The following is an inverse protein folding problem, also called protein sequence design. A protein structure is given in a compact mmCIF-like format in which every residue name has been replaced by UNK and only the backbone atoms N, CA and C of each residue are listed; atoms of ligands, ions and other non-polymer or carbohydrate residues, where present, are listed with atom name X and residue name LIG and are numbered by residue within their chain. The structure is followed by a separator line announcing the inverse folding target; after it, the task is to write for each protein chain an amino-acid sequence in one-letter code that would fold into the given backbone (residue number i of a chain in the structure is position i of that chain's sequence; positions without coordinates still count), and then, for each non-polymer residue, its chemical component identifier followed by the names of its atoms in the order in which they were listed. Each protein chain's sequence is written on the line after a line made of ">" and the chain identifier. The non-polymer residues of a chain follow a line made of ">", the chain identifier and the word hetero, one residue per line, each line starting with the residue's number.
data_IF_957281816424
#
_entry.id   IF_957281816424
#
_cell.length_a   1.000
_cell.length_b   1.000
_cell.length_c   1.000
_cell.angle_alpha   90.00
_cell.angle_beta   90.00
_cell.angle_gamma   90.00
#
_symmetry.space_group_name_H-M   'P 1'
#
loop_
_entity.id
_entity.type
_entity.pdbx_description
1 polymer ?
#
# COMPACT_ATOMS: atom_id res chain seq x y z
N UNK A 1 23.80 27.31 20.87
CA UNK A 1 23.37 25.95 20.33
C UNK A 1 22.05 25.81 20.64
N UNK A 2 21.08 25.71 19.58
CA UNK A 2 19.70 26.02 19.30
C UNK A 2 19.17 24.39 19.35
N UNK A 3 18.11 23.67 20.41
CA UNK A 3 18.06 22.40 20.03
C UNK A 3 17.07 22.01 18.77
N UNK A 4 17.14 21.96 17.99
CA UNK A 4 16.01 21.61 16.50
C UNK A 4 15.07 20.89 17.13
N UNK A 5 13.77 21.71 17.05
CA UNK A 5 12.75 21.08 16.92
C UNK A 5 11.92 20.00 15.78
N UNK A 6 12.33 18.77 15.75
CA UNK A 6 11.87 17.86 14.90
C UNK A 6 10.31 17.72 15.05
N UNK A 7 9.58 19.19 15.39
CA UNK A 7 8.20 18.60 15.30
C UNK A 7 7.55 18.09 14.31
N UNK A 8 7.45 17.07 14.12
CA UNK A 8 6.65 15.92 12.39
C UNK A 8 4.80 16.59 12.77
N UNK A 9 4.93 17.92 12.92
CA UNK A 9 3.50 18.63 12.53
C UNK A 9 2.85 18.67 11.47
N UNK A 10 1.47 18.54 11.58
CA UNK A 10 0.53 18.84 10.68
C UNK A 10 0.66 20.06 10.32
N UNK A 11 0.42 20.55 9.19
CA UNK A 11 0.24 22.20 8.80
C UNK A 11 -0.49 22.28 7.58
N UNK A 12 -1.17 22.80 7.89
CA UNK A 12 -2.04 23.73 5.94
C UNK A 12 -1.09 24.66 5.38
N UNK A 13 -0.40 25.07 6.43
CA UNK A 13 1.23 25.63 5.31
C UNK A 13 2.52 25.46 5.97
N UNK A 14 2.74 24.53 5.15
CA UNK A 14 4.24 24.15 5.46
C UNK A 14 4.69 25.27 4.76
N UNK A 15 6.16 25.50 5.13
CA UNK A 15 6.98 26.03 4.46
C UNK A 15 7.90 25.28 3.25
N UNK A 16 7.84 25.39 1.65
CA UNK A 16 7.63 25.07 0.76
C UNK A 16 9.00 25.45 0.27
N UNK A 17 9.82 25.41 1.01
CA UNK A 17 11.47 26.34 1.11
C UNK A 17 12.20 24.88 0.06
N UNK A 18 12.45 24.67 -0.73
CA UNK A 18 12.78 23.86 -0.96
C UNK A 18 12.71 22.27 -1.41
N UNK A 19 11.55 23.04 -2.14
CA UNK A 19 10.66 21.91 -3.22
C UNK A 19 11.00 22.67 -4.28
N UNK A 20 11.03 22.13 -5.58
CA UNK A 20 10.66 22.22 -7.29
C UNK A 20 9.31 23.05 -6.86
N UNK A 21 9.30 23.73 -8.35
CA UNK A 21 8.01 24.37 -9.07
C UNK A 21 6.69 23.03 -8.82
N UNK A 22 7.34 22.03 -9.48
CA UNK A 22 5.94 21.35 -9.59
C UNK A 22 5.26 21.05 -8.21
N UNK A 23 6.44 20.39 -7.39
CA UNK A 23 6.18 19.63 -6.30
C UNK A 23 5.44 20.99 -5.44
N UNK A 24 6.01 22.31 -6.01
CA UNK A 24 5.09 23.36 -4.96
C UNK A 24 3.67 23.96 -5.05
N UNK A 25 3.58 23.86 -6.65
CA UNK A 25 1.90 24.01 -7.51
C UNK A 25 1.10 23.12 -7.22
N UNK A 26 1.23 21.80 -6.99
CA UNK A 26 0.88 20.29 -6.26
C UNK A 26 0.26 20.71 -4.83
N UNK A 27 0.97 21.03 -3.64
CA UNK A 27 1.06 21.44 -2.50
C UNK A 27 0.06 22.11 -2.12
N UNK A 28 0.42 23.63 -2.92
CA UNK A 28 -1.14 24.56 -2.67
C UNK A 28 -2.19 23.95 -3.92
N UNK A 29 -2.18 23.43 -4.56
CA UNK A 29 -3.54 22.84 -4.46
C UNK A 29 -3.98 21.79 -4.36
N UNK A 30 -3.47 21.06 -3.46
CA UNK A 30 -3.87 20.06 -2.80
C UNK A 30 -4.49 21.03 -1.15
N UNK A 31 -3.57 21.71 -0.91
CA UNK A 31 -4.14 22.66 0.38
C UNK A 31 -5.37 23.31 0.10
N UNK A 32 -5.50 23.96 -1.18
CA UNK A 32 -6.64 24.70 -1.76
C UNK A 32 -7.89 23.89 -1.64
N UNK A 33 -7.82 22.46 -2.01
CA UNK A 33 -8.64 21.22 -1.55
C UNK A 33 -8.63 20.92 -0.11
N UNK A 34 -8.65 21.48 1.16
CA UNK A 34 -8.57 21.24 2.20
C UNK A 34 -7.14 19.98 2.56
N UNK A 35 -6.58 19.47 2.62
CA UNK A 35 -5.75 18.45 1.80
C UNK A 35 -4.26 19.17 3.34
N UNK A 36 -4.34 18.16 4.14
CA UNK A 36 -3.07 18.47 5.51
C UNK A 36 -2.10 17.87 5.32
N UNK A 37 -0.79 18.64 5.65
CA UNK A 37 0.58 18.27 5.04
C UNK A 37 1.19 17.80 6.47
N UNK A 38 1.76 16.85 6.02
CA UNK A 38 2.95 16.50 7.48
C UNK A 38 4.23 16.23 6.87
N UNK A 39 5.46 17.30 7.06
CA UNK A 39 7.03 16.85 6.88
C UNK A 39 7.52 15.87 7.15
N UNK A 40 8.14 15.10 6.34
CA UNK A 40 9.23 14.41 6.90
C UNK A 40 10.54 15.03 7.66
N UNK A 41 10.94 14.19 8.39
CA UNK A 41 12.62 14.30 8.13
C UNK A 41 13.46 14.25 6.92
N UNK A 42 13.00 13.35 6.39
CA UNK A 42 14.05 13.16 5.02
C UNK A 42 13.48 14.49 3.69
N UNK A 43 12.68 15.28 3.89
CA UNK A 43 12.69 16.31 3.50
C UNK A 43 11.00 15.87 2.09
N UNK A 44 10.61 15.23 2.84
CA UNK A 44 9.16 14.77 1.70
C UNK A 44 8.03 14.82 2.49
N UNK A 45 7.36 15.81 1.36
CA UNK A 45 5.89 16.81 2.04
C UNK A 45 5.05 15.33 1.89
N UNK A 46 4.27 14.77 2.94
CA UNK A 46 3.26 13.89 3.08
C UNK A 46 1.63 14.40 2.77
N UNK A 47 1.13 14.58 2.08
CA UNK A 47 -0.22 15.30 2.19
C UNK A 47 -1.36 14.32 2.14
N UNK A 48 -2.64 14.46 3.03
CA UNK A 48 -3.54 13.56 3.41
C UNK A 48 -4.62 14.28 2.76
N UNK A 49 -5.59 13.66 1.95
CA UNK A 49 -6.77 13.89 1.49
C UNK A 49 -7.90 13.85 2.98
N UNK A 50 -8.86 14.76 2.71
CA UNK A 50 -10.02 14.79 3.78
C UNK A 50 -10.67 13.21 4.12
N UNK A 51 -10.35 12.48 3.11
CA UNK A 51 -11.07 11.35 3.17
C UNK A 51 -10.50 10.22 3.94
N UNK A 52 -8.98 10.67 4.08
CA UNK A 52 -8.11 9.79 5.50
C UNK A 52 -7.73 8.98 4.10
N UNK A 53 -7.86 8.28 2.96
CA UNK A 53 -7.27 7.24 2.65
C UNK A 53 -6.22 7.22 1.55
N UNK A 54 -6.74 8.97 0.96
CA UNK A 54 -5.74 9.00 0.16
C UNK A 54 -4.63 9.71 0.41
N UNK A 55 -3.40 9.46 -0.08
CA UNK A 55 -2.30 10.03 0.53
C UNK A 55 -1.33 10.39 -0.62
N UNK A 56 -0.65 10.99 -0.98
CA UNK A 56 0.30 12.11 -2.07
C UNK A 56 1.53 12.65 -1.30
N UNK A 57 2.85 11.61 -1.52
CA UNK A 57 4.58 12.15 -1.17
C UNK A 57 4.88 12.66 -2.43
N UNK A 58 5.31 14.23 -1.76
CA UNK A 58 5.93 15.20 -3.12
C UNK A 58 7.22 15.34 -2.07
N UNK A 59 8.18 14.97 -3.38
CA UNK A 59 9.50 15.43 -2.92
C UNK A 59 10.27 16.41 -3.10
N UNK A 60 11.46 16.58 -2.95
CA UNK A 60 11.93 17.94 -3.45
C UNK A 60 11.81 18.19 -4.79
N UNK A 61 12.46 17.29 -5.38
CA UNK A 61 12.83 17.14 -6.80
C UNK A 61 11.60 16.37 -7.56
N UNK A 62 10.52 16.93 -8.25
CA UNK A 62 9.85 15.71 -8.95
C UNK A 62 10.45 16.94 -10.84
N UNK A 63 11.08 16.78 -10.69
CA UNK A 63 11.84 17.08 -12.11
C UNK A 63 11.06 15.91 -13.37
N UNK A 64 11.46 14.66 -12.54
CA UNK A 64 11.36 13.22 -13.80
C UNK A 64 9.64 13.49 -14.16
N UNK A 65 9.29 13.23 -15.41
CA UNK A 65 7.87 12.69 -15.96
C UNK A 65 7.15 11.74 -15.12
N UNK A 66 8.03 10.74 -15.15
CA UNK A 66 7.31 9.28 -14.21
C UNK A 66 6.64 9.79 -12.67
N UNK A 67 7.87 11.23 -12.33
CA UNK A 67 7.45 11.24 -10.69
C UNK A 67 6.28 12.28 -10.75
N UNK A 68 6.47 13.19 -11.69
CA UNK A 68 5.26 14.15 -12.35
C UNK A 68 3.97 13.22 -12.45
N UNK A 69 3.65 12.53 -13.00
CA UNK A 69 2.78 11.32 -13.38
C UNK A 69 2.48 10.69 -12.00
N UNK A 70 3.28 10.13 -11.16
CA UNK A 70 2.75 9.70 -10.08
C UNK A 70 2.16 10.22 -9.09
N UNK A 71 2.64 11.35 -9.00
CA UNK A 71 2.65 12.28 -7.74
C UNK A 71 0.94 12.86 -7.72
N UNK A 72 0.62 13.46 -9.52
CA UNK A 72 -0.47 13.83 -9.66
C UNK A 72 -1.75 12.67 -9.43
N UNK A 73 -1.45 11.43 -10.28
CA UNK A 73 -2.91 10.76 -10.55
C UNK A 73 -3.63 10.48 -9.40
N UNK A 74 -3.03 10.49 -8.00
CA UNK A 74 -4.40 10.25 -7.00
C UNK A 74 -4.46 11.53 -6.54
N UNK A 75 -3.97 12.52 -6.72
CA UNK A 75 -5.11 13.76 -6.88
C UNK A 75 -6.02 13.86 -7.37
N UNK A 76 -5.68 13.88 -8.94
CA UNK A 76 -7.15 13.97 -9.71
C UNK A 76 -7.66 12.82 -9.68
N UNK A 77 -6.90 11.84 -9.65
CA UNK A 77 -8.47 10.35 -9.31
C UNK A 77 -9.34 10.73 -7.82
N UNK A 78 -8.52 11.31 -7.00
CA UNK A 78 -9.63 11.95 -5.35
C UNK A 78 -10.43 13.01 -6.29
N UNK A 79 -10.20 14.66 -7.01
CA UNK A 79 -10.50 15.07 -7.47
C UNK A 79 -11.62 14.59 -8.29
N UNK A 80 -11.82 13.60 -9.24
CA UNK A 80 -12.94 13.36 -10.18
C UNK A 80 -14.02 12.65 -9.14
N UNK A 81 -13.38 11.86 -8.31
CA UNK A 81 -14.35 10.99 -7.28
C UNK A 81 -15.04 11.96 -5.83
N UNK A 82 -14.24 12.95 -5.75
CA UNK A 82 -14.55 13.93 -4.72
C UNK A 82 -15.02 15.24 -5.41
N UNK A 83 -15.64 15.17 -6.58
CA UNK A 83 -15.73 16.39 -7.49
C UNK A 83 -16.74 17.44 -6.65
N UNK A 84 -17.67 16.68 -5.43
CA UNK A 84 -18.62 17.22 -5.17
C UNK A 84 -18.22 17.60 -3.08
N UNK A 85 -16.94 17.34 -2.76
CA UNK A 85 -16.45 17.98 -2.19
C UNK A 85 -15.11 18.87 -2.02
N UNK A 86 -15.36 19.31 -2.75
CA UNK A 86 -14.56 21.17 -3.02
C UNK A 86 -15.52 21.57 -3.01
N UNK A 87 -16.00 22.32 -2.07
CA UNK A 87 -16.81 23.54 -2.20
C UNK A 87 -16.01 25.19 -1.33
N UNK A 88 -16.65 25.49 -3.23
CA UNK A 88 -16.09 26.63 -2.91
C UNK A 88 -17.10 27.48 -2.06
N UNK A 89 -16.63 28.54 -2.08
CA UNK A 89 -16.82 29.26 -0.68
C UNK A 89 -17.77 30.44 -1.66
N UNK A 90 -19.13 30.55 -1.23
CA UNK A 90 -20.36 31.49 -1.75
C UNK A 90 -19.63 32.88 -1.72
N UNK A 91 -20.57 33.63 -2.29
CA UNK A 91 -20.06 35.22 -2.56
C UNK A 91 -20.10 35.40 -1.32
N UNK A 92 -20.51 34.72 -0.21
CA UNK A 92 -20.72 35.33 1.67
C UNK A 92 -19.54 34.90 2.17
N UNK A 93 -18.59 34.45 1.44
CA UNK A 93 -17.88 33.76 2.11
C UNK A 93 -18.20 32.63 3.14
N UNK A 94 -18.87 32.23 3.13
CA UNK A 94 -18.98 30.58 4.07
C UNK A 94 -19.09 29.26 2.62
N UNK A 95 -18.59 28.69 3.37
CA UNK A 95 -18.75 27.14 2.80
C UNK A 95 -20.24 26.78 3.07
N UNK A 96 -21.03 26.64 1.89
CA UNK A 96 -22.42 25.57 2.17
C UNK A 96 -22.17 24.26 2.02
N UNK A 97 -22.81 23.81 2.37
CA UNK A 97 -23.33 22.04 2.38
C UNK A 97 -24.15 22.14 0.46
N UNK A 98 -23.68 21.17 -0.07
CA UNK A 98 -23.94 20.81 -1.83
C UNK A 98 -24.83 19.71 -1.82
N UNK A 99 -25.37 19.45 -0.16
CA UNK A 99 -26.32 18.44 -0.38
C UNK A 99 -27.75 19.14 -0.35
N UNK A 100 -28.82 18.64 -1.62
CA UNK A 100 -30.39 19.04 -0.98
C UNK A 100 -30.68 18.95 -0.34
N UNK A 101 -31.23 19.71 0.48
CA UNK A 101 -32.05 19.99 1.93
C UNK A 101 -31.14 20.01 3.17
N UNK A 102 -29.81 20.67 2.95
CA UNK A 102 -29.05 20.35 4.23
C UNK A 102 -28.67 22.21 3.96
N UNK A 103 -29.34 22.65 4.84
CA UNK A 103 -29.02 24.17 4.90
C UNK A 103 -27.76 24.25 5.56
N UNK A 104 -26.69 23.65 5.73
CA UNK A 104 -25.58 23.97 6.42
C UNK A 104 -24.84 24.78 5.98
N UNK A 105 -24.45 25.59 6.75
CA UNK A 105 -22.91 26.30 5.76
C UNK A 105 -22.03 27.08 7.42
N UNK A 106 -20.68 27.14 6.96
CA UNK A 106 -19.87 27.34 7.61
C UNK A 106 -18.80 28.04 6.96
N UNK A 107 -18.09 28.91 8.32
CA UNK A 107 -16.92 29.99 7.22
C UNK A 107 -15.86 29.13 7.09
N UNK A 108 -15.63 27.87 7.52
CA UNK A 108 -14.06 27.12 7.71
C UNK A 108 -15.30 26.03 6.76
N UNK A 109 -14.27 26.04 5.63
CA UNK A 109 -14.30 24.86 4.51
C UNK A 109 -13.86 23.68 5.70
N UNK A 110 -13.00 23.56 6.85
CA UNK A 110 -12.95 21.97 7.16
C UNK A 110 -13.89 21.81 8.30
N UNK A 111 -14.72 23.22 8.26
CA UNK A 111 -15.51 22.81 9.22
C UNK A 111 -17.04 21.78 7.98
N UNK A 112 -16.89 22.87 7.15
CA UNK A 112 -18.09 21.50 6.22
C UNK A 112 -17.76 20.39 5.77
N UNK A 113 -16.19 19.99 5.44
CA UNK A 113 -15.68 18.68 5.37
C UNK A 113 -16.59 17.97 6.47
N UNK A 114 -15.97 18.21 7.34
CA UNK A 114 -16.90 17.57 8.83
C UNK A 114 -18.00 17.24 9.08
N UNK A 115 -18.41 18.39 8.45
CA UNK A 115 -19.67 18.46 8.35
C UNK A 115 -20.57 16.90 7.56
N UNK A 116 -19.65 17.13 6.19
CA UNK A 116 -20.50 16.42 5.14
C UNK A 116 -20.00 15.11 5.18
N UNK A 117 -18.95 14.89 6.08
CA UNK A 117 -18.45 13.36 6.07
C UNK A 117 -18.83 13.03 7.47
N UNK A 118 -19.48 13.57 8.20
CA UNK A 118 -20.38 13.17 9.56
C UNK A 118 -21.54 12.51 9.11
N UNK A 119 -22.54 13.52 8.29
CA UNK A 119 -23.61 13.68 7.91
C UNK A 119 -24.13 13.02 6.69
N UNK A 120 -23.33 12.75 5.54
CA UNK A 120 -23.28 12.77 4.47
C UNK A 120 -22.49 11.97 3.65
N UNK A 121 -21.64 11.29 4.62
CA UNK A 121 -20.61 10.47 4.07
C UNK A 121 -21.47 8.72 3.97
N UNK A 122 -21.03 8.15 2.78
CA UNK A 122 -21.72 6.72 2.29
C UNK A 122 -21.03 6.35 4.09
N UNK A 123 -22.41 5.64 4.49
CA UNK A 123 -22.33 4.31 6.02
C UNK A 123 -21.16 3.74 5.74
N UNK A 124 -20.16 3.46 6.65
CA UNK A 124 -19.11 2.87 6.94
C UNK A 124 -19.50 1.16 7.24
N UNK A 125 -19.02 0.15 6.13
CA UNK A 125 -19.37 -1.14 6.66
C UNK A 125 -18.01 -1.88 7.33
N UNK A 126 -18.32 -2.40 8.85
CA UNK A 126 -17.08 -3.39 9.17
C UNK A 126 -17.65 -4.27 8.25
N UNK A 127 -15.95 -4.89 7.48
CA UNK A 127 -15.32 -6.08 6.78
C UNK A 127 -16.11 -7.29 7.87
N UNK A 128 -15.92 -7.18 9.20
CA UNK A 128 -16.18 -8.13 9.78
C UNK A 128 -17.42 -9.14 10.19
N UNK A 129 -17.91 -7.67 10.99
CA UNK A 129 -18.90 -8.09 11.58
C UNK A 129 -20.30 -7.58 10.51
N UNK A 130 -19.82 -6.50 9.56
CA UNK A 130 -20.83 -6.24 8.49
C UNK A 130 -21.51 -4.83 9.38
N UNK A 131 -21.51 -4.50 10.72
CA UNK A 131 -22.07 -3.15 10.61
C UNK A 131 -21.69 -2.08 10.05
N UNK A 132 -22.95 -1.34 9.98
CA UNK A 132 -22.68 -0.09 9.50
C UNK A 132 -22.77 0.93 10.38
N UNK A 133 -21.74 2.16 10.07
CA UNK A 133 -21.43 3.18 11.51
C UNK A 133 -21.92 4.64 9.92
N UNK A 134 -22.45 5.26 10.97
CA UNK A 134 -22.55 6.99 10.08
C UNK A 134 -21.43 7.79 10.09
N UNK A 135 -20.35 7.87 11.41
CA UNK A 135 -19.52 8.35 11.61
C UNK A 135 -18.07 7.54 11.62
N UNK A 136 -17.15 8.20 11.20
CA UNK A 136 -15.42 7.72 10.89
C UNK A 136 -15.28 7.29 12.18
N UNK A 137 -15.65 8.24 13.58
CA UNK A 137 -14.86 8.19 15.04
C UNK A 137 -15.49 6.63 15.41
N UNK A 138 -17.16 6.19 15.30
CA UNK A 138 -17.88 5.21 15.39
C UNK A 138 -17.30 4.14 15.03
N UNK A 139 -16.69 4.02 13.57
CA UNK A 139 -16.37 3.07 12.61
C UNK A 139 -14.80 2.58 13.08
N UNK A 140 -13.61 3.33 13.85
CA UNK A 140 -12.38 3.04 14.31
C UNK A 140 -12.69 3.07 15.78
N UNK A 141 -13.58 3.16 16.59
CA UNK A 141 -13.82 2.98 17.77
C UNK A 141 -14.00 1.28 18.04
N UNK A 142 -15.47 1.24 16.93
CA UNK A 142 -15.76 -0.56 16.59
C UNK A 142 -14.76 -1.48 16.31
N UNK A 143 -13.65 -0.73 15.57
CA UNK A 143 -12.52 -1.94 14.58
C UNK A 143 -11.92 -2.36 16.18
N UNK A 144 -11.38 -1.36 16.60
CA UNK A 144 -10.68 -1.53 17.95
C UNK A 144 -11.19 -3.05 18.70
N UNK A 145 -12.77 -3.02 18.85
CA UNK A 145 -12.84 -4.11 19.49
C UNK A 145 -12.82 -5.44 18.41
N UNK A 146 -12.69 -5.44 17.21
CA UNK A 146 -12.18 -6.79 16.22
C UNK A 146 -10.74 -7.27 16.35
N UNK A 147 -10.07 -6.11 17.66
CA UNK A 147 -8.06 -6.11 17.39
C UNK A 147 -8.26 -7.18 18.81
N UNK A 148 -8.98 -7.24 19.96
CA UNK A 148 -8.79 -8.52 21.12
C UNK A 148 -9.38 -9.43 20.61
N UNK A 149 -10.38 -9.82 19.46
CA UNK A 149 -10.97 -11.11 18.96
C UNK A 149 -9.45 -11.96 17.96
N UNK A 150 -8.24 -10.89 17.33
CA UNK A 150 -7.46 -10.93 16.74
C UNK A 150 -6.25 -11.73 17.83
N UNK A 151 -6.04 -11.92 18.66
CA UNK A 151 -5.09 -12.66 19.89
C UNK A 151 -5.36 -13.92 20.15
N UNK A 152 -5.04 -15.10 18.89
CA UNK A 152 -4.90 -15.94 19.41
C UNK A 152 -4.12 -16.54 20.74
N UNK A 153 -4.80 -17.31 21.53
CA UNK A 153 -4.52 -17.91 23.04
C UNK A 153 -3.20 -18.54 22.47
N UNK A 154 -2.06 -18.69 23.14
CA UNK A 154 -1.06 -19.20 23.26
C UNK A 154 -0.95 -20.88 22.85
N UNK A 155 -1.03 -20.77 21.63
CA UNK A 155 -1.38 -22.43 20.92
C UNK A 155 -0.90 -23.27 22.11
N UNK A 156 -0.90 -24.32 22.87
CA UNK A 156 -0.81 -25.41 23.26
C UNK A 156 -0.46 -26.58 22.09
N UNK A 157 0.72 -26.99 22.78
CA UNK A 157 1.47 -27.92 21.55
C UNK A 157 -0.06 -29.20 21.23
N UNK A 158 0.06 -29.43 20.05
CA UNK A 158 -0.95 -30.09 19.78
C UNK A 158 0.15 -31.98 19.34
N UNK A 159 0.06 -32.57 19.99
CA UNK A 159 0.64 -33.87 19.91
C UNK A 159 0.30 -34.62 18.43
N UNK A 160 1.24 -34.65 18.07
CA UNK A 160 1.49 -35.57 16.26
C UNK A 160 0.24 -36.90 16.78
N UNK A 161 -0.56 -37.19 15.56
CA UNK A 161 -0.99 -38.37 15.38
C UNK A 161 -0.19 -39.13 14.04
N UNK A 162 0.61 -39.89 14.15
CA UNK A 162 1.10 -40.92 12.96
C UNK A 162 0.37 -41.01 11.48
N UNK A 163 1.12 -41.35 10.40
CA UNK A 163 0.46 -41.08 9.12
C UNK A 163 0.35 -42.63 8.95
N UNK A 164 -0.67 -42.38 8.38
CA UNK A 164 -1.51 -43.77 8.03
C UNK A 164 -0.47 -44.29 6.29
N UNK A 165 -0.44 -45.29 6.21
CA UNK A 165 0.27 -45.81 5.10
C UNK A 165 -0.37 -45.84 3.85
N UNK A 166 -0.16 -45.47 2.53
CA UNK A 166 -0.67 -45.65 1.14
C UNK A 166 0.38 -46.50 0.50
N UNK A 167 0.33 -47.46 0.21
CA UNK A 167 1.02 -49.02 -0.89
C UNK A 167 1.50 -47.87 -2.45
N UNK A 168 2.44 -48.51 -2.00
CA UNK A 168 3.69 -47.95 -3.44
C UNK A 168 2.32 -49.14 -4.58
N UNK A 169 1.98 -48.80 -5.49
CA UNK A 169 2.07 -49.76 -6.98
C UNK A 169 2.45 -49.03 -8.03
N UNK A 170 3.51 -49.43 -8.38
CA UNK A 170 4.40 -49.57 -9.15
C UNK A 170 3.42 -49.57 -10.81
N UNK A 171 4.08 -48.53 -11.67
CA UNK A 171 3.56 -47.68 -13.14
C UNK A 171 4.98 -47.10 -13.91
N UNK A 172 5.87 -47.97 -14.21
CA UNK A 172 5.81 -48.02 -15.68
C UNK A 172 6.83 -46.67 -16.01
N UNK A 173 8.01 -46.35 -16.20
CA UNK A 173 8.79 -45.46 -16.77
C UNK A 173 8.55 -45.60 -18.35
N UNK A 174 7.96 -44.33 -18.04
CA UNK A 174 8.15 -44.24 -20.39
C UNK A 174 9.14 -43.44 -20.42
N UNK A 175 9.82 -43.68 -20.63
CA UNK A 175 10.98 -42.59 -21.38
C UNK A 175 10.37 -42.23 -22.69
N UNK A 176 10.63 -41.05 -22.89
CA UNK A 176 11.43 -40.30 -24.20
C UNK A 176 11.12 -38.87 -24.18
N UNK A 177 11.37 -37.65 -24.89
CA UNK A 177 12.66 -37.59 -26.00
C UNK A 177 13.58 -36.46 -25.42
N UNK A 178 15.03 -36.17 -24.90
CA UNK A 178 15.93 -35.10 -25.04
C UNK A 178 15.75 -34.36 -26.43
N UNK A 179 14.94 -33.39 -26.15
CA UNK A 179 15.20 -32.19 -27.11
C UNK A 179 15.07 -30.69 -26.77
N UNK A 180 16.60 -30.58 -26.78
CA UNK A 180 16.50 -28.68 -27.20
C UNK A 180 17.27 -28.04 -26.12
N UNK A 181 18.04 -27.58 -25.93
CA UNK A 181 18.78 -26.02 -25.23
C UNK A 181 17.80 -25.11 -26.48
N UNK A 182 17.08 -24.64 -26.07
CA UNK A 182 16.73 -23.29 -25.99
C UNK A 182 16.57 -22.78 -24.03
N UNK A 183 17.49 -22.13 -23.98
CA UNK A 183 17.40 -20.41 -24.00
C UNK A 183 16.70 -19.93 -22.93
N UNK A 184 16.78 -19.57 -21.89
CA UNK A 184 16.51 -18.87 -21.07
C UNK A 184 16.06 -17.35 -21.39
N UNK A 185 15.28 -17.35 -22.38
CA UNK A 185 14.76 -15.95 -22.81
C UNK A 185 13.95 -15.14 -22.08
N UNK A 186 14.34 -14.16 -21.26
CA UNK A 186 14.30 -13.09 -20.27
C UNK A 186 12.31 -12.30 -20.96
N UNK A 187 11.22 -12.91 -20.48
CA UNK A 187 10.17 -12.58 -20.69
C UNK A 187 9.74 -11.11 -20.25
N UNK A 188 10.50 -9.76 -20.95
CA UNK A 188 10.67 -8.73 -20.48
C UNK A 188 9.17 -7.70 -20.59
N UNK A 189 8.21 -8.58 -20.71
CA UNK A 189 7.05 -7.38 -20.50
C UNK A 189 6.01 -8.04 -20.27
N UNK A 190 5.10 -7.67 -19.56
CA UNK A 190 3.82 -7.49 -18.71
C UNK A 190 2.50 -8.10 -19.48
N UNK A 191 2.46 -7.84 -20.57
CA UNK A 191 2.01 -8.15 -22.22
C UNK A 191 1.93 -9.61 -21.95
N UNK A 192 3.20 -9.99 -21.75
CA UNK A 192 3.25 -11.81 -22.14
C UNK A 192 2.67 -12.72 -21.04
N UNK A 193 3.43 -12.45 -19.83
CA UNK A 193 2.08 -12.87 -19.03
C UNK A 193 0.39 -12.96 -18.67
N UNK A 194 0.03 -12.06 -19.41
CA UNK A 194 -1.15 -11.44 -19.62
C UNK A 194 -1.92 -12.68 -21.06
N UNK A 195 -0.86 -13.31 -21.94
CA UNK A 195 -1.81 -13.86 -23.00
C UNK A 195 -1.21 -15.15 -22.47
N UNK A 196 -0.39 -15.65 -21.90
CA UNK A 196 0.04 -17.19 -21.29
C UNK A 196 -1.41 -17.74 -20.63
N UNK A 197 -1.73 -18.84 -21.12
CA UNK A 197 -2.53 -19.86 -20.20
C UNK A 197 -2.19 -20.11 -18.67
N UNK A 198 -3.01 -20.76 -18.58
CA UNK A 198 -2.82 -20.98 -17.25
C UNK A 198 -2.09 -22.19 -16.60
N UNK A 199 -1.54 -23.16 -17.62
CA UNK A 199 -0.89 -23.95 -17.77
C UNK A 199 0.18 -23.52 -17.58
N UNK A 200 0.70 -22.37 -18.58
CA UNK A 200 2.13 -22.17 -18.78
C UNK A 200 2.45 -21.23 -17.65
N UNK A 201 1.50 -20.52 -17.36
CA UNK A 201 2.08 -19.87 -15.97
C UNK A 201 2.39 -21.18 -14.85
N UNK A 202 1.70 -21.93 -14.76
CA UNK A 202 2.34 -22.81 -13.39
C UNK A 202 2.95 -23.80 -13.70
N UNK A 203 3.29 -23.88 -14.86
CA UNK A 203 4.91 -24.76 -15.33
C UNK A 203 6.02 -23.73 -15.05
N UNK A 204 6.21 -22.85 -15.00
CA UNK A 204 7.21 -21.20 -15.14
C UNK A 204 6.98 -21.53 -13.53
N UNK A 205 5.98 -21.19 -12.91
CA UNK A 205 6.23 -21.52 -11.25
C UNK A 205 6.76 -22.79 -10.80
N UNK A 206 6.24 -23.60 -10.97
CA UNK A 206 7.72 -24.58 -10.66
C UNK A 206 8.63 -25.19 -11.00
N UNK A 207 8.93 -24.47 -11.95
CA UNK A 207 10.65 -24.69 -12.74
C UNK A 207 11.32 -23.52 -11.91
N UNK A 208 10.88 -22.40 -11.61
CA UNK A 208 10.70 -20.84 -11.00
C UNK A 208 11.48 -21.98 -9.17
N UNK A 209 10.70 -22.66 -8.66
CA UNK A 209 10.72 -23.33 -7.72
C UNK A 209 11.92 -24.34 -7.74
N UNK A 210 11.83 -25.06 -8.23
CA UNK A 210 12.65 -25.95 -8.80
C UNK A 210 14.25 -25.94 -9.02
N UNK A 211 14.63 -24.55 -9.55
CA UNK A 211 15.56 -23.54 -9.44
C UNK A 211 16.18 -23.15 -8.51
N UNK A 212 15.04 -22.33 -7.18
CA UNK A 212 15.35 -21.97 -6.28
C UNK A 212 15.53 -23.06 -5.05
N UNK A 213 15.12 -24.13 -5.44
CA UNK A 213 15.36 -25.40 -4.50
C UNK A 213 16.85 -26.05 -4.52
N UNK A 214 17.46 -25.80 -6.00
CA UNK A 214 18.80 -26.33 -6.35
C UNK A 214 20.03 -24.83 -5.93
N UNK A 215 19.50 -23.73 -5.74
CA UNK A 215 20.16 -22.85 -5.53
C UNK A 215 20.75 -22.60 -3.85
N UNK A 216 19.24 -23.11 -3.44
CA UNK A 216 19.54 -23.21 -1.81
C UNK A 216 20.59 -24.70 -1.31
N UNK A 217 20.46 -25.30 -1.97
CA UNK A 217 20.84 -26.72 -1.71
C UNK A 217 22.79 -26.43 -2.35
N UNK A 218 22.89 -25.57 -3.13
CA UNK A 218 24.60 -25.05 -3.42
C UNK A 218 24.82 -24.57 -2.17
N UNK A 219 23.77 -23.67 -1.76
CA UNK A 219 24.23 -22.58 -0.63
C UNK A 219 24.73 -23.30 0.35
N UNK A 220 24.20 -24.57 0.92
CA UNK A 220 24.16 -25.11 1.81
C UNK A 220 25.51 -25.91 1.63
N UNK A 221 26.06 -26.37 0.77
CA UNK A 221 27.28 -26.60 0.32
C UNK A 221 28.42 -26.09 0.27
N UNK A 222 28.05 -24.37 -0.04
CA UNK A 222 29.20 -23.91 0.25
C UNK A 222 29.31 -23.44 1.69
N UNK A 223 28.55 -23.12 2.16
CA UNK A 223 28.72 -23.08 3.92
C UNK A 223 29.51 -24.29 4.80
N UNK A 224 29.04 -25.32 4.26
CA UNK A 224 29.70 -26.56 5.00
C UNK A 224 31.11 -26.68 4.01
N UNK A 225 31.35 -26.04 2.99
CA UNK A 225 33.02 -26.52 1.92
C UNK A 225 33.21 -25.17 3.22
N UNK A 226 33.06 -23.66 3.46
CA UNK A 226 33.87 -23.03 4.19
C UNK A 226 33.91 -23.13 5.88
N UNK A 227 33.38 -24.11 5.95
CA UNK A 227 33.53 -24.78 7.61
C UNK A 227 34.60 -25.66 7.42
N UNK A 228 34.56 -26.24 6.71
CA UNK A 228 36.16 -27.45 6.23
C UNK A 228 37.15 -26.21 6.39
N UNK A 229 37.31 -25.60 5.52
CA UNK A 229 38.24 -24.38 5.18
C UNK A 229 39.19 -23.65 6.76
N UNK A 230 37.76 -23.29 7.01
CA UNK A 230 38.35 -23.00 8.56
C UNK A 230 38.85 -23.81 9.72
N UNK A 231 38.21 -25.20 9.76
CA UNK A 231 38.65 -25.87 10.39
C UNK A 231 40.25 -26.26 10.20
N UNK A 232 40.30 -26.56 8.75
CA UNK A 232 41.30 -27.10 8.71
C UNK A 232 42.69 -25.68 8.48
N UNK A 233 42.57 -24.65 8.64
CA UNK A 233 43.06 -23.35 8.77
C UNK A 233 43.54 -23.31 10.05
N UNK A 234 42.77 -23.78 11.01
CA UNK A 234 42.90 -23.42 12.89
C UNK A 234 43.86 -24.71 12.90
N UNK A 235 44.38 -25.46 12.50
CA UNK A 235 45.19 -26.67 12.66
C UNK A 235 46.81 -26.05 12.20
#
# INVERSE_FOLDING_TARGET
>A
MAKGRSQTEFTQDPNLAGFDDFGRKIAKRAFKQGWIGKRSNKSHLTLFAPDGQTTISVCRDNSAPRIQKNTLAPLEKWEKANKFLAPQAGEDGQYHCPVEGCDYANASRMGLVGHYTGNHSKPRVCKICKEEFGTPQGYTSHLAKHKEIARPAPEEPKTETPPAETEILDAEIVEHPTTSKRGLAKIETKKEYQLMSTAELIEMIQNGNAAAVELARRAESHETKLALIAEAASM
#
